data_IF_552097282384
#
_entry.id   IF_552097282384
#
_cell.length_a   1.000
_cell.length_b   1.000
_cell.length_c   1.000
_cell.angle_alpha   90.00
_cell.angle_beta   90.00
_cell.angle_gamma   90.00
#
_symmetry.space_group_name_H-M   'P 1'
#
loop_
_entity.id
_entity.type
_entity.pdbx_description
1 polymer ?
#
# COMPACT_ATOMS: atom_id res chain seq x y z
N UNK A 1 14.35 5.50 -15.01
CA UNK A 1 14.54 5.39 -13.96
C UNK A 1 13.27 5.95 -13.40
N UNK A 2 12.12 5.27 -13.00
CA UNK A 2 11.03 5.27 -11.85
C UNK A 2 11.21 5.04 -10.50
N UNK A 3 10.67 6.32 -9.53
CA UNK A 3 10.93 5.97 -7.97
C UNK A 3 9.68 6.65 -7.73
N UNK A 4 8.48 6.27 -7.12
CA UNK A 4 7.55 6.99 -7.12
C UNK A 4 6.86 6.09 -6.10
N UNK A 5 5.96 7.17 -4.30
CA UNK A 5 5.35 6.58 -3.64
C UNK A 5 3.97 6.94 -3.39
N UNK A 6 3.27 5.35 -4.24
CA UNK A 6 1.48 5.66 -3.86
C UNK A 6 1.51 5.65 -2.70
N UNK A 7 -0.06 6.00 -1.96
CA UNK A 7 -1.22 5.87 -0.43
C UNK A 7 -1.74 5.82 -1.08
N UNK A 8 -2.61 4.97 -0.33
CA UNK A 8 -4.10 5.16 -0.22
C UNK A 8 -4.82 4.87 1.15
N UNK A 9 -5.66 5.52 1.29
CA UNK A 9 -6.51 5.72 2.78
C UNK A 9 -7.86 6.17 2.89
N UNK A 10 -8.63 5.78 3.69
CA UNK A 10 -9.79 5.42 4.07
C UNK A 10 -10.49 5.08 5.26
N UNK A 11 -11.75 4.77 5.14
CA UNK A 11 -12.10 4.19 6.23
C UNK A 11 -12.19 2.61 7.02
N UNK A 12 -11.72 2.34 8.29
CA UNK A 12 -11.86 1.11 8.47
C UNK A 12 -12.82 0.13 7.81
N UNK A 13 -12.44 -1.21 7.06
CA UNK A 13 -13.97 -1.62 6.36
C UNK A 13 -13.72 -1.55 5.10
N UNK A 14 -13.08 -0.57 4.24
CA UNK A 14 -13.78 0.06 2.95
C UNK A 14 -12.58 -0.41 1.74
N UNK A 15 -11.80 -1.32 2.56
CA UNK A 15 -10.56 -2.15 1.66
C UNK A 15 -9.35 -1.52 1.30
N UNK A 16 -9.31 -1.09 1.76
CA UNK A 16 -7.71 0.12 1.54
C UNK A 16 -6.72 -1.40 2.25
N UNK A 17 -6.54 -1.92 2.50
CA UNK A 17 -5.56 -2.93 2.99
C UNK A 17 -5.59 -3.80 1.57
N UNK A 18 -6.90 -4.16 1.32
CA UNK A 18 -6.52 -5.63 0.34
C UNK A 18 -6.48 -4.97 -0.89
N UNK A 19 -6.46 -3.71 -1.41
CA UNK A 19 -6.41 -2.72 -2.46
C UNK A 19 -4.62 -2.37 -2.88
N UNK A 20 -4.38 -2.00 -1.21
CA UNK A 20 -3.17 -1.80 -1.28
C UNK A 20 -1.93 -2.67 -1.21
N UNK A 21 -2.33 -4.06 -0.89
CA UNK A 21 -1.43 -5.47 -1.08
C UNK A 21 -1.85 -5.98 -2.40
N UNK A 22 -2.75 -5.60 -3.33
CA UNK A 22 -3.07 -5.85 -4.51
C UNK A 22 -2.01 -5.35 -5.09
N UNK A 23 -2.12 -3.34 -4.98
CA UNK A 23 -0.93 -3.05 -5.98
C UNK A 23 0.35 -3.09 -5.79
N UNK A 24 0.82 -3.10 -4.12
CA UNK A 24 2.27 -3.94 -4.30
C UNK A 24 2.52 -5.11 -4.97
N UNK A 25 1.78 -6.27 -4.97
CA UNK A 25 1.92 -7.42 -5.60
C UNK A 25 1.91 -7.37 -7.06
N UNK A 26 0.81 -6.58 -8.22
CA UNK A 26 1.09 -5.93 -9.51
C UNK A 26 2.22 -5.49 -9.57
N UNK A 27 3.09 -4.53 -9.18
CA UNK A 27 4.09 -4.02 -9.28
C UNK A 27 5.43 -5.11 -8.87
N UNK A 28 5.20 -5.56 -7.75
CA UNK A 28 6.03 -6.89 -7.67
C UNK A 28 6.55 -7.52 -8.94
N UNK A 29 5.12 -8.16 -9.55
CA UNK A 29 4.85 -9.18 -10.69
C UNK A 29 5.56 -8.20 -11.98
N UNK A 30 5.19 -7.05 -11.98
CA UNK A 30 5.93 -6.42 -13.37
C UNK A 30 7.29 -6.31 -13.02
N UNK A 31 7.90 -6.40 -12.21
CA UNK A 31 9.48 -6.50 -11.94
C UNK A 31 9.87 -5.34 -11.15
N UNK A 32 8.99 -4.60 -10.43
CA UNK A 32 9.73 -3.11 -9.51
C UNK A 32 10.07 -3.75 -8.44
N UNK A 33 11.01 -2.83 -7.94
CA UNK A 33 11.44 -3.24 -6.44
C UNK A 33 10.48 -2.31 -5.86
N UNK A 34 9.52 -3.12 -4.79
CA UNK A 34 8.43 -2.67 -4.22
C UNK A 34 8.53 -2.69 -2.34
N UNK A 35 8.40 -1.99 -1.63
CA UNK A 35 8.46 -1.96 -0.16
C UNK A 35 6.97 -1.12 0.10
N UNK A 36 6.01 -1.82 1.16
CA UNK A 36 5.44 -1.32 1.50
C UNK A 36 5.17 -0.82 2.85
N UNK A 37 4.30 0.09 3.30
CA UNK A 37 4.14 0.52 4.72
C UNK A 37 2.77 0.59 4.87
N UNK A 38 2.15 -0.09 6.16
CA UNK A 38 0.57 0.31 6.38
C UNK A 38 0.35 0.53 8.12
N UNK A 39 -0.38 1.61 7.54
CA UNK A 39 -0.92 2.63 9.54
C UNK A 39 -2.20 2.09 9.37
N UNK A 40 -2.54 1.42 10.40
CA UNK A 40 -3.91 1.02 10.75
C UNK A 40 -4.07 1.05 12.79
N UNK A 41 -5.31 1.76 12.72
CA UNK A 41 -5.05 2.39 14.38
C UNK A 41 -5.27 0.83 15.37
N UNK A 42 -4.94 0.87 16.53
CA UNK A 42 -5.29 0.13 17.99
C UNK A 42 -6.92 -0.67 17.88
N UNK A 43 -7.92 -0.31 16.88
CA UNK A 43 -9.48 0.32 17.02
C UNK A 43 -10.06 -1.23 16.07
N UNK A 44 -10.67 -2.27 16.69
CA UNK A 44 -11.27 -3.20 15.88
C UNK A 44 -12.10 -2.92 14.87
N UNK A 45 -12.95 -1.68 15.38
CA UNK A 45 -13.77 -0.82 14.08
C UNK A 45 -13.84 0.75 14.47
N UNK A 46 -14.23 0.91 12.89
CA UNK A 46 -13.88 2.37 12.79
C UNK A 46 -12.61 2.57 12.85
N UNK A 47 -12.34 3.62 12.48
CA UNK A 47 -10.79 4.40 12.18
C UNK A 47 -10.46 4.64 10.42
N UNK A 48 -9.26 5.40 11.03
CA UNK A 48 -8.35 5.31 8.77
C UNK A 48 -7.35 4.92 9.14
N UNK A 49 -7.15 3.63 7.76
CA UNK A 49 -6.42 3.01 7.13
C UNK A 49 -5.85 3.34 6.14
N UNK A 50 -4.31 3.18 6.06
CA UNK A 50 -3.80 4.11 5.09
C UNK A 50 -2.57 2.95 4.50
N UNK A 51 -2.22 2.76 3.74
CA UNK A 51 -1.47 1.55 2.72
C UNK A 51 -0.48 2.46 1.82
N UNK A 52 0.63 2.67 2.03
CA UNK A 52 1.35 3.35 1.37
C UNK A 52 2.96 1.95 0.79
N UNK A 53 3.27 2.59 -0.47
CA UNK A 53 3.78 1.22 -1.63
C UNK A 53 4.83 2.33 -2.37
N UNK A 54 5.59 1.93 -1.95
CA UNK A 54 7.21 2.65 -2.96
C UNK A 54 7.33 1.69 -3.91
N UNK A 55 7.31 2.38 -5.62
CA UNK A 55 7.89 1.30 -6.16
C UNK A 55 8.75 1.90 -7.25
N UNK A 56 10.28 1.08 -7.40
CA UNK A 56 11.11 1.68 -7.72
C UNK A 56 11.83 0.63 -9.24
N UNK A 57 12.58 1.01 -10.12
CA UNK A 57 13.25 0.34 -11.00
C UNK A 57 14.41 -0.66 -10.29
N UNK A 58 15.19 0.06 -9.44
CA UNK A 58 16.34 0.02 -8.87
C UNK A 58 15.94 -0.70 -7.43
N UNK A 59 17.08 -0.66 -6.51
CA UNK A 59 16.83 -1.14 -5.05
C UNK A 59 17.17 -0.08 -4.15
#
# INVERSE_FOLDING_TARGET
>A
MSDFLWKIGGEAGAGIMTTGLSFAKIASRLGYHVIDFVEYPSLIRGGHNSYEVRVADEK
#
